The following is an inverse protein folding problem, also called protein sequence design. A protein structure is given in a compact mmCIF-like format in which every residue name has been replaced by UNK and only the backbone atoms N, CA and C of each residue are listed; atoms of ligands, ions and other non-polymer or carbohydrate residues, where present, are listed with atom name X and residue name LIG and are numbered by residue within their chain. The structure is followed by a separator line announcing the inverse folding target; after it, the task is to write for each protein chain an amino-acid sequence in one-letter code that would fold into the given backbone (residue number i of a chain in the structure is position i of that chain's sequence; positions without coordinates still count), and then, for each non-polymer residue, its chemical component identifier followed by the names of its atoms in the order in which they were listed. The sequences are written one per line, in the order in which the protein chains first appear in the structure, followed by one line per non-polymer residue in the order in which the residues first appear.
data_IF_073205748747
#
_entry.id   IF_073205748747
#
_cell.length_a   1.000
_cell.length_b   1.000
_cell.length_c   1.000
_cell.angle_alpha   90.00
_cell.angle_beta   90.00
_cell.angle_gamma   90.00
#
_symmetry.space_group_name_H-M   'P 1'
#
loop_
_entity.id
_entity.type
_entity.pdbx_description
1 polymer ?
#
# COMPACT_ATOMS: atom_id res chain seq x y z
N UNK A 1 2.97 17.90 -6.23
CA UNK A 1 1.57 17.51 -5.09
C UNK A 1 1.85 16.32 -4.27
N UNK A 2 1.42 15.34 -5.45
CA UNK A 2 1.38 14.14 -4.96
C UNK A 2 2.52 13.00 -4.29
N UNK A 3 3.95 13.93 -5.15
CA UNK A 3 5.41 13.50 -4.89
C UNK A 3 5.72 14.51 -3.60
N UNK A 4 5.71 15.05 -3.27
CA UNK A 4 6.08 15.68 -1.52
C UNK A 4 5.00 15.34 -0.91
N UNK A 5 3.71 14.93 -0.58
CA UNK A 5 2.43 14.85 0.07
C UNK A 5 2.89 13.37 0.35
N UNK A 6 3.30 12.37 -0.71
CA UNK A 6 3.57 10.82 -0.35
C UNK A 6 4.83 10.38 0.44
N UNK A 7 6.03 11.68 0.13
CA UNK A 7 7.57 11.51 0.41
C UNK A 7 7.32 12.19 2.29
N UNK A 8 6.30 12.82 2.18
CA UNK A 8 6.00 13.43 3.55
C UNK A 8 5.56 12.44 4.68
N UNK A 9 4.32 12.10 3.86
CA UNK A 9 3.79 10.92 5.11
C UNK A 9 4.21 9.69 4.80
N UNK A 10 5.13 8.93 4.21
CA UNK A 10 6.26 8.18 4.06
C UNK A 10 7.10 8.19 5.26
N UNK A 11 7.69 9.76 5.42
CA UNK A 11 8.73 9.93 6.01
C UNK A 11 7.84 10.14 7.47
N UNK A 12 6.76 10.37 7.90
CA UNK A 12 5.86 11.00 8.92
C UNK A 12 5.74 9.23 9.31
N UNK A 13 5.13 8.06 8.79
CA UNK A 13 5.16 7.26 9.42
C UNK A 13 6.29 6.27 9.31
N UNK A 14 7.41 6.27 9.05
CA UNK A 14 9.12 6.03 9.31
C UNK A 14 9.63 6.58 10.93
N UNK A 15 9.12 7.84 11.07
CA UNK A 15 9.29 8.50 12.15
C UNK A 15 8.39 8.05 13.07
N UNK A 16 7.47 7.45 13.04
CA UNK A 16 6.46 7.36 14.40
C UNK A 16 6.54 5.29 14.46
N UNK A 17 7.55 4.99 13.67
CA UNK A 17 7.38 3.38 13.92
C UNK A 17 8.74 3.36 13.64
N UNK A 18 9.72 3.82 14.09
CA UNK A 18 10.99 4.05 14.52
C UNK A 18 11.56 3.49 15.82
N UNK A 19 10.71 3.19 16.57
CA UNK A 19 11.30 1.88 17.69
C UNK A 19 10.74 0.55 17.29
N UNK A 20 9.81 0.26 16.62
CA UNK A 20 9.38 -0.91 15.71
C UNK A 20 10.67 -1.32 14.86
N UNK A 21 10.75 -0.51 13.99
CA UNK A 21 12.05 -0.65 12.49
C UNK A 21 13.28 -0.87 13.22
N UNK A 22 13.85 -0.12 14.45
CA UNK A 22 14.68 -0.95 15.23
C UNK A 22 15.08 -2.28 15.37
N UNK A 23 13.71 -2.89 16.20
CA UNK A 23 13.63 -4.18 16.32
C UNK A 23 13.80 -5.19 15.38
N UNK A 24 13.59 -4.81 13.74
CA UNK A 24 13.63 -5.83 12.49
C UNK A 24 14.88 -5.17 11.78
N UNK A 25 15.14 -6.46 11.11
CA UNK A 25 16.47 -6.48 10.65
C UNK A 25 16.12 -5.56 9.40
N UNK A 26 15.63 -5.98 8.68
CA UNK A 26 15.39 -5.57 7.57
C UNK A 26 15.14 -4.01 7.15
N UNK A 27 14.62 -3.32 8.58
CA UNK A 27 14.40 -1.78 8.87
C UNK A 27 15.23 -1.27 10.11
N UNK A 28 16.04 -1.91 10.49
CA UNK A 28 17.29 -1.24 11.81
C UNK A 28 18.35 -0.42 11.12
N UNK A 29 18.66 -0.35 9.84
CA UNK A 29 19.22 0.24 9.04
C UNK A 29 18.94 1.39 8.41
N UNK A 30 17.43 1.64 8.80
CA UNK A 30 16.89 3.14 8.44
C UNK A 30 17.61 4.31 9.20
N UNK A 31 17.87 5.62 8.29
CA UNK A 31 18.39 6.60 9.07
C UNK A 31 17.56 7.20 10.58
N UNK A 32 16.42 6.99 10.91
CA UNK A 32 16.36 6.82 12.11
C UNK A 32 16.34 5.60 13.53
N UNK A 33 15.95 4.33 13.13
CA UNK A 33 16.72 3.66 13.99
C UNK A 33 18.01 3.47 14.05
N UNK A 34 19.24 4.00 13.37
CA UNK A 34 20.75 4.25 13.18
C UNK A 34 20.94 5.32 13.94
N UNK A 35 19.73 6.40 14.00
CA UNK A 35 20.33 7.98 14.82
C UNK A 35 21.19 8.13 13.75
N UNK A 36 21.28 8.37 12.21
CA UNK A 36 21.54 9.54 11.49
C UNK A 36 21.06 10.42 11.20
N UNK A 37 19.74 10.28 12.06
CA UNK A 37 19.12 11.94 11.77
C UNK A 37 19.00 11.87 13.29
N UNK A 38 19.72 13.11 13.86
CA UNK A 38 19.75 13.17 15.42
C UNK A 38 18.98 14.76 15.43
N UNK A 39 18.70 15.65 16.28
CA UNK A 39 17.48 14.58 16.85
C UNK A 39 16.77 14.18 15.59
N UNK A 40 15.62 13.35 16.23
CA UNK A 40 14.75 12.54 15.25
C UNK A 40 13.40 13.62 14.63
N UNK A 41 13.62 14.69 15.75
CA UNK A 41 12.32 15.98 15.22
C UNK A 41 12.64 16.62 14.25
N UNK A 42 14.19 16.09 13.72
CA UNK A 42 14.54 17.06 12.37
C UNK A 42 13.58 16.54 11.30
N UNK A 43 13.65 14.99 11.15
CA UNK A 43 13.10 14.55 10.20
C UNK A 43 11.08 14.35 10.04
N UNK A 44 10.74 15.21 11.39
CA UNK A 44 9.42 15.08 11.60
C UNK A 44 9.20 16.18 11.09
N UNK A 45 9.70 17.11 11.49
CA UNK A 45 9.70 18.58 11.47
C UNK A 45 9.68 19.12 9.46
N UNK A 46 10.67 18.49 9.02
CA UNK A 46 10.77 17.99 7.61
C UNK A 46 9.78 17.27 6.82
N UNK A 47 9.03 16.05 7.18
CA UNK A 47 8.07 15.36 7.25
C UNK A 47 6.92 16.30 6.88
N UNK A 48 6.67 16.61 8.14
CA UNK A 48 5.29 17.49 8.29
C UNK A 48 5.54 18.55 7.13
N UNK A 49 6.95 19.90 7.16
CA UNK A 49 6.54 20.56 5.82
C UNK A 49 6.19 20.29 4.53
N UNK A 50 6.92 18.69 3.97
CA UNK A 50 6.73 18.37 3.01
C UNK A 50 5.47 17.68 2.82
N UNK A 51 4.76 16.99 3.71
CA UNK A 51 3.11 16.85 3.74
C UNK A 51 2.32 17.91 3.63
N UNK A 52 2.57 19.24 4.63
CA UNK A 52 1.97 20.17 4.24
C UNK A 52 1.68 21.49 3.32
N UNK A 53 2.77 20.78 2.28
CA UNK A 53 3.04 21.60 0.89
C UNK A 53 2.71 20.81 -0.01
N UNK A 54 2.59 19.57 0.00
CA UNK A 54 1.75 18.64 -0.58
C UNK A 54 0.12 18.48 -0.73
N UNK A 55 -0.08 18.92 0.20
CA UNK A 55 -1.47 19.08 0.53
C UNK A 55 -2.06 20.79 0.08
N UNK A 56 -1.40 21.91 0.57
CA UNK A 56 -1.50 23.14 -0.27
C UNK A 56 -1.41 22.88 -1.65
N UNK A 57 -0.27 22.54 -2.36
CA UNK A 57 -0.52 22.66 -4.11
C UNK A 57 -1.64 21.65 -4.29
N UNK A 58 -2.10 20.38 -4.22
CA UNK A 58 -3.58 19.74 -3.72
C UNK A 58 -4.70 20.70 -3.36
N UNK A 59 -5.06 21.97 -2.68
CA UNK A 59 -5.80 22.56 -2.59
C UNK A 59 -5.75 23.56 -3.75
N UNK A 60 -4.65 24.27 -3.97
CA UNK A 60 -4.40 24.91 -5.03
C UNK A 60 -4.83 24.35 -6.54
N UNK A 61 -5.11 22.93 -6.98
CA UNK A 61 -5.34 22.20 -8.12
C UNK A 61 -7.00 22.07 -8.29
N UNK A 62 -7.63 21.80 -7.21
CA UNK A 62 -8.58 21.41 -6.73
C UNK A 62 -9.28 21.12 -5.10
N UNK A 63 -10.22 21.76 -4.37
CA UNK A 63 -10.40 21.46 -3.24
C UNK A 63 -10.61 19.54 -2.95
N UNK A 64 -11.57 19.11 -3.44
CA UNK A 64 -11.45 17.87 -3.71
C UNK A 64 -9.95 16.84 -3.79
N UNK A 65 -9.41 17.34 -4.16
CA UNK A 65 -7.49 17.03 -4.17
C UNK A 65 -7.09 16.67 -3.23
N UNK A 66 -7.53 18.43 -1.87
CA UNK A 66 -6.98 18.60 -0.82
C UNK A 66 -7.73 17.61 0.34
N UNK A 67 -9.20 17.39 -0.14
CA UNK A 67 -9.72 16.65 0.92
C UNK A 67 -9.34 15.09 0.72
N UNK A 68 -8.98 14.56 -0.66
CA UNK A 68 -8.58 13.32 -0.88
C UNK A 68 -6.92 12.96 -0.58
N UNK A 69 -6.64 14.23 -0.55
CA UNK A 69 -4.84 13.81 0.49
C UNK A 69 -4.63 13.99 1.68
N UNK A 70 -5.64 14.60 2.19
CA UNK A 70 -6.06 14.55 3.81
C UNK A 70 -6.51 13.37 4.09
N UNK A 71 -7.38 12.91 3.98
CA UNK A 71 -7.94 11.39 4.30
C UNK A 71 -7.11 10.31 4.00
N UNK A 72 -6.47 10.57 2.67
CA UNK A 72 -4.99 9.51 2.66
C UNK A 72 -4.02 9.76 3.67
N UNK A 73 -3.62 10.88 4.28
CA UNK A 73 -2.58 11.20 5.43
C UNK A 73 -2.75 10.49 6.37
N UNK A 74 -4.06 11.09 6.84
CA UNK A 74 -4.55 10.52 7.81
C UNK A 74 -4.45 8.93 8.19
N UNK A 75 -5.12 8.08 7.30
CA UNK A 75 -5.37 7.10 7.11
C UNK A 75 -4.15 6.67 7.55
N UNK A 76 -3.08 6.67 6.25
CA UNK A 76 -1.81 6.26 6.31
C UNK A 76 -1.39 6.39 8.06
N UNK A 77 -1.75 7.58 8.65
CA UNK A 77 -0.56 7.96 10.16
C UNK A 77 -1.65 7.01 11.13
N UNK A 78 -3.00 6.83 11.20
CA UNK A 78 -3.75 6.32 12.04
C UNK A 78 -3.20 4.62 12.18
N UNK A 79 -3.16 4.27 10.62
CA UNK A 79 -2.92 2.77 10.20
C UNK A 79 -1.55 2.04 10.65
N UNK A 80 -0.85 2.81 10.51
CA UNK A 80 0.52 2.36 10.97
C UNK A 80 0.58 0.79 11.81
N UNK A 81 1.37 -0.53 11.09
CA UNK A 81 1.34 -1.47 11.85
C UNK A 81 0.46 -1.93 13.23
N UNK A 82 -1.09 -1.57 12.56
CA UNK A 82 -1.72 -2.37 13.30
C UNK A 82 -2.57 -3.48 12.42
N UNK A 83 -4.04 -4.03 13.37
CA UNK A 83 -4.43 -5.15 12.58
C UNK A 83 -5.01 -4.33 11.25
N UNK A 84 -5.56 -2.95 11.45
CA UNK A 84 -6.26 -2.26 10.62
C UNK A 84 -5.45 -1.67 9.30
N UNK A 85 -3.89 -2.16 9.39
CA UNK A 85 -2.99 -1.77 8.61
C UNK A 85 -3.38 -2.24 7.03
N UNK A 86 -4.41 -3.10 6.64
CA UNK A 86 -4.59 -3.63 4.97
C UNK A 86 -5.63 -2.66 4.45
N UNK A 87 -6.61 -2.29 5.70
CA UNK A 87 -8.24 -1.32 5.29
C UNK A 87 -7.99 -0.31 4.92
N UNK A 88 -7.23 0.37 6.10
CA UNK A 88 -6.68 2.04 5.82
C UNK A 88 -5.81 2.10 5.06
N UNK A 89 -4.62 1.12 4.61
CA UNK A 89 -3.86 1.18 3.91
C UNK A 89 -4.44 1.14 2.01
N UNK A 90 -5.24 0.57 2.35
CA UNK A 90 -6.32 0.77 1.09
C UNK A 90 -6.63 2.01 0.57
N UNK A 91 -7.15 3.32 1.83
CA UNK A 91 -8.04 3.93 1.59
C UNK A 91 -6.28 5.26 1.40
N UNK A 92 -5.38 5.03 2.43
CA UNK A 92 -4.10 5.88 2.12
C UNK A 92 -3.76 5.34 0.40
N UNK A 93 -4.06 4.61 0.14
CA UNK A 93 -3.41 4.03 -1.18
C UNK A 93 -4.22 4.49 -2.59
N UNK A 94 -5.58 4.66 -2.31
CA UNK A 94 -6.29 5.21 -3.06
C UNK A 94 -5.99 6.74 -3.43
N UNK A 95 -5.71 7.63 -2.34
CA UNK A 95 -5.49 8.88 -1.89
C UNK A 95 -4.36 9.12 -3.36
N UNK A 96 -3.67 9.05 -3.95
CA UNK A 96 -2.70 9.65 -5.08
C UNK A 96 -3.66 9.51 -6.03
N UNK A 97 -4.28 8.44 -6.19
CA UNK A 97 -5.02 8.02 -7.93
C UNK A 97 -6.16 8.70 -7.95
N UNK A 98 -6.92 9.13 -6.32
CA UNK A 98 -8.16 9.93 -6.49
C UNK A 98 -7.63 11.55 -6.99
N UNK A 99 -6.15 11.90 -5.98
CA UNK A 99 -5.98 13.15 -6.42
C UNK A 99 -5.27 13.36 -8.01
N UNK A 100 -4.84 12.40 -8.36
CA UNK A 100 -4.24 12.60 -9.58
C UNK A 100 -5.20 12.70 -10.86
N UNK A 101 -6.59 11.93 -10.59
CA UNK A 101 -7.90 11.62 -11.23
C UNK A 101 -8.69 13.19 -11.31
N UNK A 102 -8.87 13.54 -10.05
CA UNK A 102 -9.63 14.99 -9.63
C UNK A 102 -8.73 15.70 -10.20
N UNK A 103 -7.39 15.96 -10.01
CA UNK A 103 -6.38 17.44 -10.75
C UNK A 103 -6.76 17.57 -12.27
N UNK A 104 -7.09 16.53 -12.96
CA UNK A 104 -7.72 16.67 -14.63
C UNK A 104 -8.81 16.15 -15.18
N UNK A 105 -9.61 15.18 -14.14
CA UNK A 105 -11.10 15.35 -14.52
C UNK A 105 -12.21 15.55 -13.48
N UNK A 106 -12.70 16.87 -13.16
CA UNK A 106 -13.43 17.15 -12.13
C UNK A 106 -14.64 16.63 -11.93
N UNK A 107 -14.60 14.95 -12.23
CA UNK A 107 -15.75 14.55 -11.55
C UNK A 107 -15.75 13.51 -11.30
N UNK A 108 -16.31 12.00 -10.80
CA UNK A 108 -16.12 10.81 -10.13
C UNK A 108 -16.62 9.90 -11.15
N UNK A 109 -16.01 9.05 -12.30
CA UNK A 109 -16.38 8.30 -13.04
C UNK A 109 -16.40 6.77 -12.57
N UNK A 110 -17.21 5.63 -13.48
CA UNK A 110 -16.56 4.47 -13.06
C UNK A 110 -15.14 3.86 -13.11
N UNK A 111 -14.74 4.49 -13.84
CA UNK A 111 -13.18 4.58 -14.27
C UNK A 111 -11.94 4.11 -12.79
N UNK A 112 -12.58 5.26 -12.30
CA UNK A 112 -11.99 6.09 -10.90
C UNK A 112 -12.07 4.85 -9.85
N UNK A 113 -13.52 4.41 -9.97
CA UNK A 113 -13.94 3.80 -9.25
C UNK A 113 -13.13 1.92 -8.56
N UNK A 114 -13.39 1.58 -10.29
CA UNK A 114 -12.51 0.26 -10.24
C UNK A 114 -11.18 0.98 -10.14
N UNK A 115 -10.07 1.73 -10.63
CA UNK A 115 -8.53 2.38 -10.18
C UNK A 115 -8.75 1.95 -8.60
N UNK A 116 -9.23 2.91 -7.91
CA UNK A 116 -9.65 2.24 -6.48
C UNK A 116 -9.90 1.24 -6.09
N UNK A 117 -10.31 0.42 -6.71
CA UNK A 117 -10.94 -1.09 -6.44
C UNK A 117 -9.68 -2.12 -6.23
N UNK A 118 -9.37 -1.71 -7.95
CA UNK A 118 -8.29 -2.32 -8.38
C UNK A 118 -6.77 -1.91 -7.28
N UNK A 119 -6.67 -1.24 -6.16
CA UNK A 119 -5.91 -0.56 -4.93
C UNK A 119 -5.81 -1.38 -3.85
N UNK A 120 -7.65 -0.95 -3.58
CA UNK A 120 -8.17 -2.00 -2.12
C UNK A 120 -7.88 -3.26 -2.45
N UNK A 121 -7.59 -4.24 -3.28
CA UNK A 121 -7.59 -5.34 -3.33
C UNK A 121 -5.88 -5.89 -2.90
N UNK A 122 -5.76 -4.98 -4.20
CA UNK A 122 -3.92 -4.80 -4.65
C UNK A 122 -3.06 -4.62 -3.09
N UNK A 123 -3.33 -3.96 -2.16
CA UNK A 123 -2.89 -3.67 -0.84
C UNK A 123 -2.50 -4.34 0.12
N UNK A 124 -3.81 -5.17 0.48
CA UNK A 124 -3.72 -6.34 1.39
C UNK A 124 -3.20 -7.67 0.66
N UNK A 125 -3.58 -7.74 -0.33
CA UNK A 125 -2.52 -8.87 -1.06
C UNK A 125 -1.26 -8.68 -0.95
N UNK A 126 -0.44 -7.46 -1.05
CA UNK A 126 0.62 -6.91 -1.28
C UNK A 126 1.68 -6.99 0.22
N UNK A 127 0.26 -6.38 1.22
CA UNK A 127 1.03 -6.27 2.65
C UNK A 127 1.56 -8.00 3.72
N UNK A 128 -0.06 -8.49 3.37
CA UNK A 128 0.05 -9.68 3.68
C UNK A 128 1.17 -10.51 2.78
N UNK A 129 1.58 -10.41 1.52
CA UNK A 129 2.66 -11.34 1.36
C UNK A 129 4.14 -10.86 1.81
N UNK A 130 4.51 -10.19 2.06
CA UNK A 130 5.27 -9.09 2.49
C UNK A 130 5.28 -9.61 3.68
N UNK A 131 4.48 -10.12 5.04
CA UNK A 131 4.08 -10.29 6.20
C UNK A 131 4.59 -11.39 6.29
N UNK A 132 4.01 -12.80 5.39
CA UNK A 132 4.35 -13.90 5.25
C UNK A 132 5.63 -13.82 5.33
N UNK A 133 6.53 -13.21 3.91
CA UNK A 133 7.96 -13.37 3.18
C UNK A 133 9.05 -13.14 4.68
N UNK A 134 8.60 -11.70 5.59
CA UNK A 134 9.50 -11.33 6.43
C UNK A 134 8.58 -11.40 8.01
N UNK A 135 8.16 -12.91 8.25
CA UNK A 135 7.49 -13.49 9.40
C UNK A 135 7.76 -13.46 10.42
N UNK A 136 9.13 -13.41 10.50
CA UNK A 136 10.36 -13.83 11.87
C UNK A 136 10.46 -12.20 12.45
N UNK A 137 11.09 -11.23 11.43
CA UNK A 137 11.23 -10.03 11.24
C UNK A 137 9.76 -9.11 11.66
N UNK A 138 9.45 -9.39 11.39
CA UNK A 138 7.69 -8.76 11.65
C UNK A 138 7.35 -9.49 13.46
N UNK A 139 6.98 -10.46 13.83
CA UNK A 139 7.13 -11.06 15.54
C UNK A 139 8.04 -10.50 15.79
N UNK A 140 9.26 -10.05 15.95
CA UNK A 140 10.20 -9.54 16.74
C UNK A 140 10.06 -8.04 16.69
N UNK A 141 9.43 -7.26 15.55
CA UNK A 141 8.50 -5.91 16.13
C UNK A 141 7.74 -6.45 17.07
N UNK A 142 6.91 -7.24 17.30
CA UNK A 142 5.51 -7.41 18.21
C UNK A 142 4.67 -7.09 17.28
N UNK A 143 4.69 -7.87 16.39
CA UNK A 143 3.07 -7.46 15.03
C UNK A 143 3.03 -9.39 15.30
N UNK A 144 1.61 -9.22 16.01
CA UNK A 144 1.53 -10.50 16.38
C UNK A 144 -0.79 -10.60 15.60
N UNK A 145 -0.68 -10.04 14.56
CA UNK A 145 -1.79 -10.37 14.09
C UNK A 145 -1.83 -10.73 12.23
N UNK A 146 -3.12 -11.38 12.07
CA UNK A 146 -3.15 -11.70 10.75
C UNK A 146 -2.20 -10.96 9.72
N UNK A 147 -1.67 -12.07 8.80
CA UNK A 147 -1.39 -12.90 8.50
C UNK A 147 -0.72 -13.60 9.38
N UNK A 148 -0.09 -12.96 10.48
CA UNK A 148 0.86 -13.78 11.50
C UNK A 148 0.18 -14.89 12.41
N UNK A 149 -0.72 -14.58 12.74
CA UNK A 149 -1.47 -15.11 13.82
C UNK A 149 -1.98 -16.67 13.17
N UNK A 150 -2.35 -16.69 12.10
CA UNK A 150 -2.46 -18.13 11.29
C UNK A 150 -1.32 -18.80 10.96
N UNK A 151 -1.92 -20.10 10.51
CA UNK A 151 -1.08 -20.89 9.89
C UNK A 151 -0.74 -20.43 8.37
N UNK A 152 0.58 -20.64 7.86
CA UNK A 152 0.90 -20.38 6.90
C UNK A 152 0.13 -20.45 5.50
N UNK A 153 -0.30 -21.67 5.47
CA UNK A 153 -1.26 -22.72 4.71
C UNK A 153 -2.33 -21.64 4.61
N UNK A 154 -3.45 -21.29 5.27
CA UNK A 154 -4.64 -20.57 6.02
C UNK A 154 -4.00 -19.22 5.24
N UNK A 155 -3.18 -18.51 5.78
CA UNK A 155 -3.30 -17.10 5.03
C UNK A 155 -2.92 -16.85 3.96
N UNK A 156 -1.76 -17.94 3.01
CA UNK A 156 -1.89 -18.75 1.69
C UNK A 156 -2.98 -18.39 1.24
N UNK A 157 -4.35 -19.26 1.65
CA UNK A 157 -5.72 -19.42 0.90
C UNK A 157 -6.22 -18.00 0.79
N UNK A 158 -5.96 -17.38 1.35
CA UNK A 158 -6.80 -15.72 1.62
C UNK A 158 -6.18 -15.04 0.75
N UNK A 159 -4.65 -15.46 0.52
CA UNK A 159 -3.68 -14.62 -0.79
C UNK A 159 -4.45 -15.22 -1.65
N UNK A 160 -4.07 -16.05 -2.29
CA UNK A 160 -5.27 -16.68 -3.98
C UNK A 160 -6.47 -16.28 -3.66
N UNK A 161 -7.28 -16.21 -2.76
CA UNK A 161 -8.96 -15.60 -3.10
C UNK A 161 -8.81 -14.18 -3.11
N UNK A 162 -7.74 -13.22 -2.68
CA UNK A 162 -7.39 -11.88 -3.20
C UNK A 162 -6.90 -11.77 -5.00
N UNK A 163 -6.18 -12.91 -5.00
CA UNK A 163 -5.57 -12.91 -6.26
C UNK A 163 -6.93 -12.87 -7.68
N UNK A 164 -8.05 -13.36 -7.19
CA UNK A 164 -9.23 -13.58 -7.99
C UNK A 164 -9.98 -12.32 -8.66
N UNK A 165 -10.43 -12.20 -7.31
CA UNK A 165 -11.01 -10.47 -7.83
C UNK A 165 -10.05 -9.52 -7.94
N UNK A 166 -8.75 -9.53 -7.66
CA UNK A 166 -7.76 -8.35 -9.21
C UNK A 166 -7.50 -8.84 -10.51
N UNK A 167 -7.33 -10.38 -10.47
CA UNK A 167 -7.71 -10.31 -11.80
C UNK A 167 -8.76 -10.06 -12.44
N UNK A 168 -9.87 -10.64 -12.12
CA UNK A 168 -11.18 -9.92 -12.19
C UNK A 168 -11.54 -8.15 -12.58
N UNK A 169 -11.13 -7.61 -11.54
CA UNK A 169 -10.83 -5.96 -11.34
C UNK A 169 -10.20 -5.24 -12.63
N UNK A 170 -9.08 -6.24 -12.62
CA UNK A 170 -8.16 -5.61 -14.36
C UNK A 170 -8.80 -5.80 -15.53
N UNK A 171 -9.03 -6.43 -15.81
CA UNK A 171 -10.10 -7.37 -17.03
C UNK A 171 -11.25 -6.24 -16.99
N UNK A 172 -12.47 -6.00 -15.82
CA UNK A 172 -13.17 -4.80 -16.02
C UNK A 172 -12.38 -3.89 -16.40
N UNK A 173 -11.51 -3.44 -15.91
CA UNK A 173 -11.05 -1.86 -16.24
C UNK A 173 -10.79 -1.61 -17.52
N UNK A 174 -10.50 -2.99 -18.11
CA UNK A 174 -9.72 -2.82 -19.78
C UNK A 174 -11.48 -2.15 -20.51
N UNK A 175 -12.71 -2.87 -20.25
CA UNK A 175 -13.69 -2.27 -20.47
C UNK A 175 -14.32 -0.98 -20.05
N UNK A 176 -14.30 -1.29 -18.91
CA UNK A 176 -14.88 0.51 -18.56
C UNK A 176 -13.83 1.56 -18.55
N UNK A 177 -12.52 1.60 -19.01
CA UNK A 177 -11.51 3.18 -19.30
C UNK A 177 -11.44 2.93 -21.07
N UNK A 178 -12.16 1.88 -21.83
CA UNK A 178 -11.80 1.81 -23.10
C UNK A 178 -10.52 1.96 -23.81
N UNK A 179 -9.54 0.97 -22.74
CA UNK A 179 -7.99 1.16 -22.99
C UNK A 179 -8.08 0.22 -24.16
N UNK A 180 -6.85 0.33 -24.92
CA UNK A 180 -6.08 -0.49 -25.87
C UNK A 180 -6.10 -1.71 -25.48
N UNK A 181 -5.94 -2.89 -26.45
CA UNK A 181 -5.62 -4.43 -26.53
C UNK A 181 -4.68 -4.86 -25.86
N UNK A 182 -3.24 -3.91 -26.41
CA UNK A 182 -2.31 -4.74 -25.56
C UNK A 182 -2.45 -4.41 -24.04
N UNK A 183 -3.20 -3.05 -23.20
CA UNK A 183 -3.62 -3.53 -21.41
C UNK A 183 -3.93 -4.65 -21.75
N UNK A 184 -5.00 -5.16 -22.06
CA UNK A 184 -5.69 -6.67 -21.91
C UNK A 184 -5.27 -7.71 -21.53
N UNK A 185 -4.13 -7.92 -22.98
CA UNK A 185 -3.55 -9.02 -23.07
C UNK A 185 -1.91 -9.20 -22.09
N UNK A 186 -1.54 -8.04 -21.53
CA UNK A 186 -0.94 -8.06 -20.38
C UNK A 186 -1.11 -8.49 -18.99
N UNK A 187 -2.61 -7.49 -18.78
CA UNK A 187 -3.22 -7.71 -17.76
C UNK A 187 -3.79 -9.40 -17.40
N UNK A 188 -3.79 -9.85 -18.74
CA UNK A 188 -4.28 -11.38 -19.00
C UNK A 188 -3.11 -12.19 -18.29
N UNK A 189 -2.02 -12.14 -19.24
CA UNK A 189 -0.74 -12.71 -18.67
C UNK A 189 -0.67 -12.54 -17.45
N UNK A 190 -0.23 -11.31 -16.89
CA UNK A 190 0.40 -10.86 -15.62
C UNK A 190 -0.77 -11.67 -14.47
N UNK A 191 -2.35 -11.69 -14.76
CA UNK A 191 -2.95 -12.05 -13.99
C UNK A 191 -3.09 -13.47 -13.95
N UNK A 192 -2.63 -14.07 -15.05
CA UNK A 192 -1.99 -15.97 -15.07
C UNK A 192 -0.96 -16.17 -14.05
N UNK A 193 -0.04 -15.27 -14.38
CA UNK A 193 1.16 -15.50 -14.08
C UNK A 193 0.88 -15.44 -11.87
N UNK A 194 0.58 -14.28 -11.67
CA UNK A 194 0.10 -14.09 -10.17
C UNK A 194 -0.84 -15.20 -9.80
N UNK A 195 -1.75 -15.92 -10.67
CA UNK A 195 -2.60 -16.91 -10.01
C UNK A 195 -1.74 -18.09 -10.17
N UNK A 196 -1.00 -18.42 -10.97
CA UNK A 196 -0.19 -19.30 -10.93
C UNK A 196 0.96 -19.63 -9.55
N UNK A 197 1.64 -18.67 -9.65
CA UNK A 197 2.55 -18.17 -8.54
C UNK A 197 2.12 -18.63 -6.96
N UNK A 198 0.73 -17.74 -6.88
CA UNK A 198 -0.52 -18.09 -5.57
C UNK A 198 -0.65 -19.55 -5.33
N UNK A 199 -0.97 -20.43 -6.69
CA UNK A 199 -1.62 -21.88 -6.53
C UNK A 199 0.07 -22.53 -6.23
N UNK A 200 1.29 -22.40 -6.48
CA UNK A 200 2.76 -22.78 -6.31
C UNK A 200 2.87 -22.76 -4.92
N UNK A 201 2.62 -21.47 -4.37
CA UNK A 201 2.51 -21.45 -3.44
C UNK A 201 1.95 -22.01 -1.95
N UNK A 202 0.53 -21.94 -2.72
CA UNK A 202 -0.62 -23.18 -1.49
C UNK A 202 -0.37 -24.90 -1.88
N UNK A 203 0.53 -24.93 -2.83
CA UNK A 203 0.99 -26.57 -2.47
C UNK A 203 2.13 -26.55 -1.52
N UNK A 204 3.06 -25.69 -1.75
CA UNK A 204 4.59 -25.65 -1.02
C UNK A 204 3.81 -24.85 0.65
N UNK A 205 3.37 -24.39 1.10
CA UNK A 205 3.48 -23.66 1.83
C UNK A 205 4.37 -23.14 2.93
N UNK A 206 5.26 -22.76 1.76
CA UNK A 206 6.32 -21.78 1.98
C UNK A 206 6.27 -20.27 2.25
N UNK A 207 6.38 -20.29 3.68
CA UNK A 207 6.76 -18.38 3.74
C UNK A 207 7.29 -18.10 2.62
N UNK A 208 8.73 -18.14 2.29
CA UNK A 208 9.74 -17.48 1.76
C UNK A 208 9.71 -17.34 0.18
N UNK A 209 8.57 -18.11 -0.17
CA UNK A 209 7.86 -18.19 -1.31
C UNK A 209 6.75 -17.35 -1.68
N UNK A 210 6.54 -17.14 -0.75
CA UNK A 210 5.06 -15.72 -0.65
C UNK A 210 5.33 -13.95 -1.57
N UNK A 211 6.99 -14.21 -1.44
CA UNK A 211 7.49 -12.98 -1.73
C UNK A 211 8.00 -12.88 -3.22
N UNK A 212 8.43 -13.97 -3.30
CA UNK A 212 9.12 -14.52 -4.94
C UNK A 212 7.77 -14.53 -6.08
#
# INVERSE_FOLDING_TARGET
AITLGSGGVNGLTNYLDRNIDARMRRTNCRPLPTKAIDPPEKALIFCLILTGVGLGLAWLLNPWCFVAGLVGTISAVVMRKTVLCPFLGSISGCAPVVVAWLAVTPHFGIELLVLCLLVCIWIPLHVWSVMLAHREDYMAGGVKYFPLSRETRQSVKVLFLLALPLAAASIVFYFTAGLHWLYLTTAVVLSLVMIFANLRLLYSANSKEAWR
#
